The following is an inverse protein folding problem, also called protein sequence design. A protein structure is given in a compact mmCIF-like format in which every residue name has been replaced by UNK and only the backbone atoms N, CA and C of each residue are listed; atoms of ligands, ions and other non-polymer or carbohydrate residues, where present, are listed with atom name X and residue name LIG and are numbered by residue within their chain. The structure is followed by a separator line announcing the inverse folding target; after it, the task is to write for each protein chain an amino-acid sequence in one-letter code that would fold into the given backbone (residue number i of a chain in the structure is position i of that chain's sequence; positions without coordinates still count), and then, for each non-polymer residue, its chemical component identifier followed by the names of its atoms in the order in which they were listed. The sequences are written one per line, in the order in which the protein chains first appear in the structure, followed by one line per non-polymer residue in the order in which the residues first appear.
data_IF_333030955681
#
_entry.id   IF_333030955681
#
_cell.length_a   1.000
_cell.length_b   1.000
_cell.length_c   1.000
_cell.angle_alpha   90.00
_cell.angle_beta   90.00
_cell.angle_gamma   90.00
#
_symmetry.space_group_name_H-M   'P 1'
#
loop_
_entity.id
_entity.type
_entity.pdbx_description
1 polymer ?
#
# COMPACT_ATOMS: atom_id res chain seq x y z
N UNK A 1 7.45 19.93 9.71
CA UNK A 1 7.78 19.29 11.33
C UNK A 1 6.17 19.46 12.10
N UNK A 2 6.06 19.16 12.92
CA UNK A 2 4.73 18.86 13.83
C UNK A 2 4.56 20.65 14.45
N UNK A 3 3.96 21.49 14.12
CA UNK A 3 4.00 22.80 14.97
C UNK A 3 2.81 22.87 16.29
N UNK A 4 3.33 23.99 17.16
CA UNK A 4 2.81 23.92 18.08
C UNK A 4 0.99 24.33 18.49
N UNK A 5 0.77 24.53 17.14
CA UNK A 5 -1.21 24.46 16.36
C UNK A 5 -1.42 22.82 16.78
N UNK A 6 -0.42 21.99 15.84
CA UNK A 6 -1.18 20.38 15.69
C UNK A 6 -0.73 19.96 16.82
N UNK A 7 0.56 20.13 18.22
CA UNK A 7 0.18 19.85 19.44
C UNK A 7 -0.89 20.15 20.09
N UNK A 8 -1.63 21.09 20.06
CA UNK A 8 -2.60 21.59 20.46
C UNK A 8 -3.61 21.18 20.23
N UNK A 9 -4.40 20.29 18.81
CA UNK A 9 -5.09 19.92 18.42
C UNK A 9 -5.01 18.98 18.97
N UNK A 10 -3.81 18.07 18.78
CA UNK A 10 -3.36 16.07 19.36
C UNK A 10 -3.59 16.14 20.65
N UNK A 11 -3.60 17.32 21.19
CA UNK A 11 -3.76 16.95 22.82
C UNK A 11 -5.50 17.25 23.73
N UNK A 12 -6.07 17.79 22.27
CA UNK A 12 -7.75 18.09 22.88
C UNK A 12 -7.94 16.80 22.44
N UNK A 13 -7.55 16.05 21.07
CA UNK A 13 -8.39 14.87 20.72
C UNK A 13 -7.75 13.78 21.65
N UNK A 14 -6.74 13.69 22.21
CA UNK A 14 -6.16 12.73 23.43
C UNK A 14 -7.38 13.23 24.85
N UNK A 15 -7.55 14.37 24.97
CA UNK A 15 -8.84 15.05 26.26
C UNK A 15 -10.09 14.03 25.68
N UNK A 16 -10.24 14.22 24.84
CA UNK A 16 -11.84 13.30 24.09
C UNK A 16 -11.86 11.78 24.46
N UNK A 17 -10.57 11.16 23.93
CA UNK A 17 -10.57 9.83 23.68
C UNK A 17 -10.48 9.26 25.57
N UNK A 18 -9.38 9.92 26.21
CA UNK A 18 -9.60 9.61 27.94
C UNK A 18 -10.96 10.01 28.31
N UNK A 19 -11.68 10.69 28.03
CA UNK A 19 -13.21 11.19 28.93
C UNK A 19 -14.31 10.20 28.15
N UNK A 20 -13.89 9.14 27.14
CA UNK A 20 -15.20 8.51 26.24
C UNK A 20 -14.27 6.92 27.04
N UNK A 21 -13.28 7.03 27.05
CA UNK A 21 -12.11 5.47 27.84
C UNK A 21 -12.52 5.85 29.17
N UNK A 22 -13.68 5.39 29.87
CA UNK A 22 -13.26 5.50 31.49
C UNK A 22 -12.30 4.94 31.96
N UNK A 23 -11.85 6.25 32.78
CA UNK A 23 -10.20 6.34 33.40
C UNK A 23 -10.25 4.90 34.02
N UNK A 24 -9.14 4.28 33.38
CA UNK A 24 -8.27 3.14 34.25
C UNK A 24 -6.92 3.65 34.65
N UNK A 25 -7.05 3.23 35.53
CA UNK A 25 -5.33 4.03 35.71
C UNK A 25 -4.74 3.08 35.82
N UNK A 26 -3.98 3.83 33.94
CA UNK A 26 -2.41 3.12 33.57
C UNK A 26 -1.61 3.71 34.18
N UNK A 27 -0.93 3.16 35.17
CA UNK A 27 0.26 3.25 35.65
C UNK A 27 1.47 2.55 35.14
N UNK A 28 1.89 3.53 33.88
CA UNK A 28 3.23 3.20 33.48
C UNK A 28 4.14 4.13 34.75
N UNK A 29 5.29 3.60 35.30
CA UNK A 29 6.12 4.56 35.87
C UNK A 29 7.11 4.84 34.56
N UNK A 30 7.19 5.85 34.12
CA UNK A 30 7.83 6.72 32.99
C UNK A 30 8.82 7.46 33.93
N UNK A 31 10.40 7.59 33.82
CA UNK A 31 11.31 8.35 34.23
C UNK A 31 11.40 9.65 32.94
N UNK A 32 10.73 11.01 33.50
CA UNK A 32 10.53 11.58 32.70
C UNK A 32 11.93 12.27 31.93
N UNK A 33 12.73 12.35 32.73
CA UNK A 33 14.29 12.61 32.48
C UNK A 33 14.73 11.88 31.62
N UNK A 34 15.19 10.38 31.86
CA UNK A 34 15.52 9.57 30.85
C UNK A 34 15.01 9.07 29.61
N UNK A 35 13.20 9.16 29.97
CA UNK A 35 12.61 9.82 28.47
C UNK A 35 13.45 10.81 27.55
N UNK A 36 13.01 11.87 28.08
CA UNK A 36 13.71 12.73 27.25
C UNK A 36 14.85 12.38 26.50
N UNK A 37 16.17 12.08 27.30
CA UNK A 37 17.05 11.88 26.79
C UNK A 37 17.62 10.68 26.19
N UNK A 38 16.71 10.42 26.12
CA UNK A 38 16.80 8.89 25.21
C UNK A 38 16.30 9.33 23.82
N UNK A 39 15.06 10.48 24.19
CA UNK A 39 14.75 10.91 22.74
C UNK A 39 15.18 12.13 22.41
N UNK A 40 15.97 12.78 22.50
CA UNK A 40 16.75 13.57 22.36
C UNK A 40 18.28 12.88 21.74
N UNK A 41 18.48 11.73 22.10
CA UNK A 41 19.52 10.83 21.52
C UNK A 41 18.92 10.59 20.30
N UNK A 42 17.75 10.00 20.32
CA UNK A 42 17.29 9.18 19.30
C UNK A 42 16.93 10.35 18.00
N UNK A 43 16.45 11.73 18.35
CA UNK A 43 16.17 12.68 17.27
C UNK A 43 17.79 13.21 16.81
N UNK A 44 18.75 13.49 17.56
CA UNK A 44 20.05 13.35 17.04
C UNK A 44 20.39 12.68 15.90
N UNK A 45 20.53 11.44 16.69
CA UNK A 45 21.25 10.37 15.69
C UNK A 45 19.52 10.48 14.12
N UNK A 46 18.90 10.93 14.13
CA UNK A 46 18.18 10.96 13.20
C UNK A 46 17.96 11.98 11.99
N UNK A 47 18.88 12.94 12.83
CA UNK A 47 19.46 14.34 12.14
C UNK A 47 20.02 13.68 10.68
N UNK A 48 20.88 12.47 10.30
CA UNK A 48 21.96 12.36 9.80
C UNK A 48 20.81 11.65 8.70
N UNK A 49 19.47 11.45 8.79
CA UNK A 49 19.02 11.14 7.48
C UNK A 49 18.98 12.21 5.75
N UNK A 50 18.31 11.66 5.14
CA UNK A 50 18.09 12.68 4.09
C UNK A 50 16.99 13.44 4.09
N UNK A 51 17.15 14.64 3.57
CA UNK A 51 15.66 15.68 3.83
C UNK A 51 14.76 15.45 2.77
N UNK A 52 13.91 13.77 3.16
CA UNK A 52 12.69 13.49 2.35
C UNK A 52 12.34 14.40 1.87
N UNK A 53 11.52 15.45 2.85
CA UNK A 53 10.98 16.76 2.41
C UNK A 53 10.98 17.98 1.52
N UNK A 54 12.69 17.34 0.81
CA UNK A 54 13.14 18.85 0.28
C UNK A 54 12.67 18.32 -1.40
N UNK A 55 12.24 19.85 -1.89
CA UNK A 55 11.67 19.22 -3.26
C UNK A 55 13.02 19.01 -4.04
N UNK A 56 14.09 18.72 -3.80
CA UNK A 56 15.53 18.66 -4.73
C UNK A 56 15.64 17.21 -4.28
N UNK A 57 14.99 16.57 -3.59
CA UNK A 57 14.85 15.43 -3.17
C UNK A 57 14.50 13.76 -4.16
N UNK A 58 15.35 13.78 -5.15
CA UNK A 58 14.94 12.95 -6.29
C UNK A 58 15.25 10.99 -6.08
N UNK A 59 15.83 11.01 -4.72
CA UNK A 59 15.86 9.28 -4.15
C UNK A 59 14.99 8.56 -4.72
N UNK A 60 14.50 7.78 -3.34
CA UNK A 60 13.19 7.24 -3.40
C UNK A 60 12.03 7.58 -3.26
N UNK A 61 10.82 7.18 -3.42
CA UNK A 61 9.60 7.50 -3.80
C UNK A 61 9.11 7.93 -2.40
N UNK A 62 9.70 8.51 -1.31
CA UNK A 62 9.21 8.90 0.29
C UNK A 62 9.35 10.46 0.57
N UNK A 63 7.78 10.23 0.82
CA UNK A 63 7.39 12.20 1.66
C UNK A 63 7.15 11.72 2.82
N UNK A 64 7.52 12.33 3.80
CA UNK A 64 6.73 12.33 5.12
C UNK A 64 5.09 12.32 4.90
N UNK A 65 4.38 11.94 5.78
CA UNK A 65 3.25 11.79 5.46
C UNK A 65 2.50 12.95 6.12
N UNK A 66 1.44 13.30 5.60
CA UNK A 66 0.13 14.32 5.65
C UNK A 66 -0.03 14.87 7.02
N UNK A 67 0.27 15.89 7.83
CA UNK A 67 -0.29 16.44 9.39
C UNK A 67 -0.86 15.51 9.60
N UNK A 68 -2.27 15.15 9.27
CA UNK A 68 -3.81 14.83 9.32
C UNK A 68 -3.28 13.30 10.13
N UNK A 69 -2.61 12.75 8.64
CA UNK A 69 -2.40 11.36 8.70
C UNK A 69 -0.95 11.29 9.93
N UNK A 70 -0.19 12.10 10.26
CA UNK A 70 0.20 11.88 11.36
C UNK A 70 0.11 12.38 12.62
N UNK A 71 -1.29 13.29 12.72
CA UNK A 71 -2.10 13.46 14.46
C UNK A 71 -2.97 11.78 14.27
N UNK A 72 -3.30 11.68 13.17
CA UNK A 72 -4.19 10.37 13.37
C UNK A 72 -3.56 9.00 14.04
N UNK A 73 -2.34 9.30 13.18
CA UNK A 73 -1.43 7.82 13.95
C UNK A 73 -1.17 7.98 15.04
N UNK A 74 -0.94 9.04 15.81
CA UNK A 74 -0.23 9.21 17.08
C UNK A 74 -1.43 9.16 18.07
N UNK A 75 -3.01 9.64 17.38
CA UNK A 75 -3.59 9.36 18.34
C UNK A 75 -4.28 7.94 18.46
N UNK A 76 -4.36 7.40 17.30
CA UNK A 76 -4.83 5.77 17.64
C UNK A 76 -3.40 4.58 18.37
N UNK A 77 -2.34 5.35 18.13
CA UNK A 77 -1.17 4.98 19.14
C UNK A 77 -2.02 4.36 20.84
N UNK A 78 -2.79 5.64 21.10
CA UNK A 78 -3.28 5.38 22.30
C UNK A 78 -3.99 4.35 23.15
N UNK A 79 -4.53 3.83 22.54
CA UNK A 79 -5.63 2.68 22.36
C UNK A 79 -5.02 1.33 21.67
N UNK A 80 -4.05 1.48 20.56
CA UNK A 80 -3.63 0.55 19.83
C UNK A 80 -4.22 -0.40 19.52
N UNK A 81 -5.15 -0.23 18.34
CA UNK A 81 -6.83 -1.12 18.71
C UNK A 81 -6.31 -1.98 17.48
N UNK A 82 -6.99 -3.65 17.25
CA UNK A 82 -6.59 -4.55 16.72
C UNK A 82 -7.58 -4.74 16.16
N UNK A 83 -7.80 -4.96 14.52
CA UNK A 83 -8.79 -5.50 13.69
C UNK A 83 -8.81 -6.40 12.96
N UNK A 84 -8.70 -7.82 14.17
CA UNK A 84 -8.34 -8.73 13.81
C UNK A 84 -9.91 -9.50 14.08
N UNK A 85 -10.81 -8.88 14.91
CA UNK A 85 -12.47 -9.18 14.90
C UNK A 85 -13.00 -7.98 15.51
N UNK A 86 -14.43 -8.00 14.70
CA UNK A 86 -15.20 -6.81 15.25
C UNK A 86 -15.73 -6.87 16.44
N UNK A 87 -15.86 -7.66 17.43
CA UNK A 87 -15.87 -7.35 18.75
C UNK A 87 -14.72 -6.71 19.09
N UNK A 88 -13.68 -7.25 18.64
CA UNK A 88 -12.23 -6.47 19.39
C UNK A 88 -11.71 -5.25 19.17
N UNK A 89 -12.48 -4.41 18.09
CA UNK A 89 -12.71 -3.70 17.32
C UNK A 89 -13.65 -2.73 16.90
N UNK A 90 -14.62 -2.60 18.27
CA UNK A 90 -15.39 -1.37 17.91
C UNK A 90 -15.84 -0.21 16.69
N UNK A 91 -14.71 0.19 16.68
CA UNK A 91 -14.67 2.14 16.46
C UNK A 91 -13.86 1.41 15.15
N UNK A 92 -12.75 0.93 15.56
CA UNK A 92 -11.52 0.96 14.06
C UNK A 92 -12.23 0.24 13.04
N UNK A 93 -12.70 -0.99 13.22
CA UNK A 93 -13.32 -1.91 12.07
C UNK A 93 -14.45 -0.71 11.31
N UNK A 94 -15.02 -0.78 11.54
CA UNK A 94 -16.02 0.83 11.01
C UNK A 94 -15.09 1.59 9.87
N UNK A 95 -14.21 2.23 10.74
CA UNK A 95 -13.57 2.66 10.35
C UNK A 95 -12.45 2.75 9.30
N UNK A 96 -12.03 1.28 9.01
CA UNK A 96 -11.36 0.46 7.81
C UNK A 96 -12.41 0.79 7.02
N UNK A 97 -13.93 -0.08 7.07
CA UNK A 97 -14.76 -0.30 6.22
C UNK A 97 -15.06 1.21 5.26
N UNK A 98 -15.05 2.32 6.03
CA UNK A 98 -15.14 3.27 5.56
C UNK A 98 -14.14 3.77 4.38
N UNK A 99 -13.02 3.72 5.07
CA UNK A 99 -12.14 3.68 4.31
C UNK A 99 -11.81 3.26 3.18
N UNK A 100 -11.72 1.97 2.81
CA UNK A 100 -12.25 1.12 1.56
C UNK A 100 -12.97 1.36 1.16
N UNK A 101 -14.26 1.61 1.23
CA UNK A 101 -15.38 2.50 0.49
C UNK A 101 -15.02 3.81 -0.22
N UNK A 102 -14.46 4.88 0.31
CA UNK A 102 -13.75 5.79 0.00
C UNK A 102 -12.79 5.53 -0.76
N UNK A 103 -12.00 4.74 -0.87
CA UNK A 103 -10.95 4.36 -2.08
C UNK A 103 -11.39 3.66 -3.19
N UNK A 104 -12.59 2.64 -3.30
CA UNK A 104 -13.05 1.90 -3.91
C UNK A 104 -13.83 3.23 -4.44
N UNK A 105 -14.49 3.91 -4.35
CA UNK A 105 -14.93 5.03 -5.01
C UNK A 105 -14.52 5.89 -5.74
N UNK A 106 -13.33 6.38 -5.39
CA UNK A 106 -12.41 6.98 -5.40
C UNK A 106 -11.69 6.26 -7.16
N UNK A 107 -11.61 4.98 -7.13
CA UNK A 107 -11.46 4.36 -8.39
C UNK A 107 -12.38 4.05 -9.28
N UNK A 108 -13.97 4.37 -9.00
CA UNK A 108 -15.09 4.11 -9.63
C UNK A 108 -15.75 2.85 -9.39
N UNK A 109 -15.62 1.92 -8.09
CA UNK A 109 -16.06 0.62 -8.29
C UNK A 109 -17.22 0.82 -6.86
N UNK A 110 -17.90 0.38 -7.75
CA UNK A 110 -19.50 0.23 -7.63
C UNK A 110 -19.63 -0.71 -6.41
N UNK A 111 -18.75 -2.26 -6.86
CA UNK A 111 -19.07 -3.53 -6.09
C UNK A 111 -17.73 -3.49 -5.54
N UNK A 112 -17.19 -3.64 -4.64
CA UNK A 112 -15.83 -4.18 -3.89
C UNK A 112 -15.95 -5.46 -2.94
N UNK A 113 -14.78 -5.54 -2.31
CA UNK A 113 -14.49 -5.80 -1.04
C UNK A 113 -12.95 -5.75 -1.22
N UNK A 114 -12.70 -5.06 0.26
CA UNK A 114 -11.49 -4.76 0.69
C UNK A 114 -11.16 -4.65 2.02
N UNK A 115 -9.28 -4.54 2.01
CA UNK A 115 -8.78 -4.29 3.62
C UNK A 115 -7.95 -3.45 3.62
N UNK A 116 -7.25 -2.89 4.76
CA UNK A 116 -6.01 -2.26 4.32
C UNK A 116 -4.48 -3.07 4.82
N UNK A 117 -3.74 -2.55 4.54
CA UNK A 117 -2.87 -3.52 4.60
C UNK A 117 -1.33 -2.80 5.09
N UNK A 118 -0.32 -3.26 5.33
CA UNK A 118 0.51 -2.57 5.72
C UNK A 118 1.91 -2.02 5.11
N UNK A 119 1.23 -2.28 3.60
CA UNK A 119 1.62 -1.36 2.03
C UNK A 119 1.78 -1.99 1.26
N UNK A 120 1.82 -1.41 -0.27
CA UNK A 120 2.12 -2.23 -1.42
C UNK A 120 2.97 -3.59 -1.96
N UNK A 121 3.59 -3.64 -1.16
CA UNK A 121 4.34 -5.15 -1.01
C UNK A 121 3.41 -6.54 0.28
N UNK A 122 2.60 -5.53 0.73
CA UNK A 122 2.02 -6.97 1.52
C UNK A 122 0.23 -7.00 0.90
N UNK A 123 0.14 -5.88 0.69
CA UNK A 123 -1.33 -5.96 -0.34
C UNK A 123 -0.91 -6.48 -1.98
N UNK A 124 0.23 -6.46 -2.49
CA UNK A 124 0.74 -7.53 -3.88
C UNK A 124 0.75 -8.86 -3.57
N UNK A 125 0.99 -9.14 -2.11
CA UNK A 125 1.96 -10.82 -1.60
C UNK A 125 0.62 -11.24 -1.16
N UNK A 126 -0.80 -10.52 -0.82
CA UNK A 126 -2.71 -11.37 -0.64
C UNK A 126 -3.03 -11.38 -1.93
N UNK A 127 -2.54 -10.35 -2.92
CA UNK A 127 -3.77 -10.29 -4.14
C UNK A 127 -2.88 -11.17 -5.03
N UNK A 128 -1.38 -11.75 -5.28
CA UNK A 128 -1.14 -12.92 -6.00
C UNK A 128 -1.27 -14.29 -5.15
N UNK A 129 -1.40 -14.66 -4.04
CA UNK A 129 -1.56 -15.75 -2.61
C UNK A 129 -2.90 -15.73 -3.24
N UNK A 130 -4.28 -15.17 -3.00
CA UNK A 130 -5.46 -15.28 -3.54
C UNK A 130 -5.86 -15.84 -4.82
N UNK A 131 -4.87 -14.69 -6.15
CA UNK A 131 -4.63 -15.57 -7.49
C UNK A 131 -4.53 -17.26 -7.50
N UNK A 132 -3.76 -17.75 -6.86
CA UNK A 132 -3.04 -19.05 -6.46
C UNK A 132 -4.16 -19.65 -6.09
N UNK A 133 -4.61 -19.46 -4.85
CA UNK A 133 -6.62 -20.09 -4.64
C UNK A 133 -6.91 -20.14 -5.15
N UNK A 134 -7.07 -19.19 -6.09
CA UNK A 134 -8.22 -19.28 -7.10
C UNK A 134 -7.73 -20.34 -8.08
N UNK A 135 -6.78 -20.01 -8.76
CA UNK A 135 -5.96 -21.15 -9.68
C UNK A 135 -5.00 -21.26 -9.94
N UNK A 136 -5.10 -22.71 -8.80
CA UNK A 136 -3.61 -23.34 -8.18
C UNK A 136 -2.62 -23.81 -9.12
N UNK A 137 -1.52 -23.24 -9.16
CA UNK A 137 -0.22 -23.96 -10.08
C UNK A 137 -0.43 -22.92 -11.28
N UNK A 138 -1.10 -22.06 -11.51
CA UNK A 138 -0.78 -21.00 -12.74
C UNK A 138 -0.35 -20.30 -12.68
N UNK A 139 0.90 -19.78 -13.63
CA UNK A 139 1.60 -18.58 -13.76
C UNK A 139 1.13 -17.39 -13.73
N UNK A 140 1.88 -16.65 -12.96
CA UNK A 140 1.94 -15.12 -12.69
C UNK A 140 2.97 -14.64 -14.09
N UNK A 141 2.27 -13.39 -14.71
CA UNK A 141 3.17 -12.98 -15.80
C UNK A 141 3.34 -11.49 -15.30
N UNK A 142 4.13 -10.61 -15.22
CA UNK A 142 4.63 -9.26 -15.46
C UNK A 142 5.35 -8.57 -16.15
N UNK A 143 5.10 -7.33 -16.72
CA UNK A 143 6.35 -6.51 -17.61
C UNK A 143 7.71 -6.46 -16.32
N UNK A 144 8.99 -6.79 -17.24
CA UNK A 144 9.94 -6.90 -16.77
C UNK A 144 10.52 -5.55 -16.02
N UNK A 145 9.64 -5.02 -16.08
CA UNK A 145 10.13 -3.19 -15.82
C UNK A 145 8.81 -2.97 -14.30
N UNK A 146 7.52 -4.28 -13.71
CA UNK A 146 7.56 -4.24 -12.72
C UNK A 146 7.79 -4.27 -11.70
N UNK A 147 7.31 -4.12 -10.52
CA UNK A 147 8.28 -3.67 -9.45
C UNK A 147 8.88 -5.24 -8.74
N UNK A 148 10.19 -5.10 -8.28
CA UNK A 148 10.73 -6.24 -8.30
C UNK A 148 10.15 -7.06 -7.39
N UNK A 149 9.58 -6.88 -6.09
CA UNK A 149 8.26 -7.35 -5.27
C UNK A 149 7.14 -8.38 -5.90
N UNK A 150 7.43 -8.46 -7.41
CA UNK A 150 6.17 -9.54 -7.77
C UNK A 150 6.94 -10.95 -7.97
N UNK A 151 8.33 -10.98 -8.69
CA UNK A 151 8.93 -12.32 -8.22
C UNK A 151 9.28 -12.35 -7.30
N UNK A 152 9.76 -12.00 -6.46
CA UNK A 152 10.34 -11.94 -4.92
C UNK A 152 8.82 -12.70 -4.21
N UNK A 153 7.86 -12.12 -4.23
CA UNK A 153 6.48 -12.56 -3.91
C UNK A 153 6.39 -13.83 -4.14
N UNK A 154 6.00 -13.87 -5.64
CA UNK A 154 5.98 -15.12 -6.37
C UNK A 154 6.60 -16.61 -5.82
N UNK A 155 7.77 -16.51 -5.73
CA UNK A 155 9.26 -17.02 -5.21
C UNK A 155 8.92 -17.80 -3.57
N UNK A 156 8.54 -16.30 -3.46
CA UNK A 156 8.01 -16.74 -1.56
C UNK A 156 6.85 -17.79 -1.67
N UNK A 157 5.70 -17.38 -2.23
CA UNK A 157 4.52 -18.42 -2.51
C UNK A 157 4.31 -19.34 -3.12
N UNK A 158 5.91 -19.73 -3.69
CA UNK A 158 6.00 -21.09 -4.72
C UNK A 158 5.15 -21.12 -6.25
N UNK A 159 4.59 -19.67 -6.26
CA UNK A 159 4.17 -19.51 -7.83
C UNK A 159 5.04 -19.46 -8.82
N UNK A 160 5.01 -20.10 -10.37
CA UNK A 160 5.23 -19.80 -11.21
C UNK A 160 5.45 -18.43 -11.68
N UNK A 161 6.50 -17.73 -11.87
CA UNK A 161 6.71 -16.59 -12.22
C UNK A 161 7.34 -16.31 -14.04
N UNK A 162 6.83 -15.51 -14.80
CA UNK A 162 7.36 -15.17 -16.22
C UNK A 162 7.57 -13.63 -16.12
N UNK A 163 8.37 -12.81 -17.06
CA UNK A 163 8.63 -11.71 -17.30
C UNK A 163 7.85 -11.76 -18.80
N UNK A 164 7.03 -10.59 -18.96
CA UNK A 164 6.63 -10.11 -20.47
C UNK A 164 7.85 -8.70 -20.88
N UNK A 165 8.53 -8.70 -21.99
CA UNK A 165 8.77 -7.88 -22.28
C UNK A 165 8.70 -6.50 -21.92
N UNK A 166 9.28 -5.12 -22.16
CA UNK A 166 8.88 -3.92 -22.09
C UNK A 166 8.51 -3.48 -23.57
N UNK A 167 8.08 -2.43 -23.83
CA UNK A 167 8.33 -1.79 -24.97
C UNK A 167 9.91 -0.36 -24.90
N UNK A 168 10.04 0.31 -26.09
CA UNK A 168 11.10 1.44 -25.54
C UNK A 168 10.67 2.13 -24.55
N UNK A 169 9.71 2.48 -24.63
CA UNK A 169 9.07 3.30 -23.06
C UNK A 169 8.73 2.67 -21.84
N UNK A 170 9.25 1.14 -21.80
CA UNK A 170 9.19 0.53 -20.72
C UNK A 170 7.23 0.26 -19.83
N UNK A 171 6.80 0.33 -20.97
CA UNK A 171 5.36 -0.32 -20.91
C UNK A 171 5.59 -1.73 -21.00
N UNK A 172 4.89 -2.40 -20.77
CA UNK A 172 4.47 -4.13 -21.14
C UNK A 172 3.96 -4.23 -22.34
N UNK A 173 5.04 -5.20 -22.99
CA UNK A 173 4.97 -5.26 -24.86
C UNK A 173 3.55 -6.43 -24.75
N UNK A 174 2.68 -5.61 -25.66
CA UNK A 174 1.67 -6.22 -26.03
C UNK A 174 1.16 -7.48 -26.93
N UNK A 175 2.54 -7.13 -27.71
CA UNK A 175 2.55 -8.33 -28.53
C UNK A 175 3.32 -9.47 -28.10
N UNK A 176 4.42 -9.60 -27.23
CA UNK A 176 4.82 -10.85 -26.27
C UNK A 176 3.79 -10.92 -25.34
N UNK A 177 3.32 -10.38 -24.35
CA UNK A 177 1.73 -10.85 -23.92
C UNK A 177 0.92 -11.44 -24.37
N UNK A 178 0.55 -11.38 -25.81
CA UNK A 178 -0.42 -11.89 -26.19
C UNK A 178 0.01 -13.50 -26.88
N UNK A 179 2.07 -13.21 -27.64
CA UNK A 179 2.61 -14.52 -28.13
C UNK A 179 2.95 -15.89 -26.60
N UNK A 180 2.74 -15.10 -25.48
CA UNK A 180 2.89 -16.20 -24.36
C UNK A 180 1.48 -16.57 -24.13
N UNK A 181 0.78 -15.75 -24.14
CA UNK A 181 -0.64 -16.21 -24.00
C UNK A 181 -1.55 -17.16 -24.95
N UNK A 182 -0.73 -17.24 -25.90
CA UNK A 182 -0.53 -18.29 -27.52
C UNK A 182 -0.59 -19.15 -26.74
N UNK A 183 0.86 -19.57 -26.12
CA UNK A 183 1.56 -20.58 -26.37
C UNK A 183 1.17 -20.92 -24.98
N UNK A 184 1.19 -20.65 -24.07
CA UNK A 184 0.88 -21.41 -22.81
C UNK A 184 -0.41 -21.16 -21.82
N UNK A 185 -1.69 -22.09 -22.09
CA UNK A 185 -2.92 -21.56 -21.24
C UNK A 185 -2.62 -21.42 -20.32
N UNK A 186 -1.51 -21.58 -19.66
CA UNK A 186 -1.34 -22.00 -17.98
C UNK A 186 -1.01 -20.77 -17.38
N UNK A 187 -1.14 -19.76 -17.70
CA UNK A 187 -1.17 -18.00 -17.64
C UNK A 187 -2.33 -17.72 -16.83
N UNK A 188 -2.36 -17.45 -15.50
CA UNK A 188 -3.64 -17.18 -15.02
C UNK A 188 -3.47 -16.23 -14.27
N UNK A 189 -2.64 -15.07 -13.95
CA UNK A 189 -2.92 -13.78 -13.74
C UNK A 189 -1.83 -12.97 -14.86
N UNK A 190 -2.09 -12.03 -15.07
CA UNK A 190 -1.34 -10.73 -15.22
C UNK A 190 -1.43 -9.80 -14.68
N UNK A 191 -0.53 -9.11 -13.94
CA UNK A 191 0.08 -7.88 -13.12
C UNK A 191 0.07 -6.75 -14.20
N UNK A 192 -0.48 -5.72 -14.34
CA UNK A 192 -0.18 -4.31 -14.46
C UNK A 192 0.23 -3.56 -13.67
N UNK A 193 1.19 -2.27 -14.06
CA UNK A 193 1.53 -2.00 -13.32
C UNK A 193 1.27 -0.31 -13.69
N UNK A 194 0.82 0.64 -12.71
CA UNK A 194 0.08 1.92 -13.23
C UNK A 194 1.32 3.01 -12.17
N UNK A 195 2.51 3.39 -13.04
CA UNK A 195 4.23 3.54 -12.80
C UNK A 195 4.95 2.90 -12.22
N UNK A 196 5.49 2.71 -12.90
CA UNK A 196 6.64 1.70 -12.77
C UNK A 196 8.03 2.55 -11.88
N UNK A 197 8.94 2.22 -10.86
CA UNK A 197 9.32 2.32 -10.32
C UNK A 197 11.01 3.08 -11.25
N UNK A 198 11.14 2.62 -12.05
CA UNK A 198 12.23 2.83 -13.05
C UNK A 198 11.86 4.20 -14.12
N UNK A 199 10.89 4.60 -14.64
CA UNK A 199 10.60 5.07 -15.98
C UNK A 199 9.16 6.14 -15.09
N UNK A 200 8.26 5.46 -14.30
CA UNK A 200 7.17 6.08 -14.20
C UNK A 200 5.52 5.79 -15.23
N UNK A 201 6.53 4.43 -16.26
CA UNK A 201 5.56 4.03 -16.80
C UNK A 201 4.28 3.42 -16.51
N UNK A 202 3.00 3.64 -17.61
CA UNK A 202 1.83 3.17 -16.65
C UNK A 202 1.49 1.84 -18.22
N UNK A 203 1.52 0.54 -17.72
CA UNK A 203 1.19 -0.70 -18.29
C UNK A 203 -0.29 -0.23 -19.40
N UNK A 204 -0.29 -0.82 -20.47
CA UNK A 204 -1.34 -0.59 -21.47
C UNK A 204 -2.31 -1.33 -21.02
N UNK A 205 -3.15 -0.99 -19.51
CA UNK A 205 -4.36 -1.62 -19.24
C UNK A 205 -5.71 -2.12 -20.15
N UNK A 206 -6.40 -0.68 -21.07
CA UNK A 206 -7.10 -1.11 -22.01
C UNK A 206 -6.79 -2.44 -22.63
N UNK A 207 -6.05 -2.48 -23.45
CA UNK A 207 -5.38 -3.24 -24.41
C UNK A 207 -5.11 -4.89 -23.63
N UNK A 208 -4.80 -4.77 -22.42
CA UNK A 208 -4.59 -6.22 -21.98
C UNK A 208 -6.48 -6.68 -21.07
N UNK A 209 -7.33 -5.79 -21.00
CA UNK A 209 -8.25 -6.11 -20.89
C UNK A 209 -9.01 -6.42 -22.60
N UNK A 210 -8.52 -6.07 -23.57
CA UNK A 210 -9.04 -6.62 -24.27
C UNK A 210 -8.61 -7.96 -24.36
N UNK A 211 -7.69 -8.32 -24.51
CA UNK A 211 -6.56 -9.27 -24.50
C UNK A 211 -7.56 -10.39 -23.50
N UNK A 212 -7.65 -9.96 -22.41
CA UNK A 212 -9.08 -10.89 -21.59
C UNK A 212 -10.19 -11.33 -22.03
N UNK A 213 -10.69 -10.41 -23.11
CA UNK A 213 -11.95 -11.52 -23.87
C UNK A 213 -10.97 -12.74 -24.68
N UNK A 214 -10.45 -12.51 -25.21
CA UNK A 214 -9.34 -13.74 -26.13
C UNK A 214 -8.85 -15.21 -25.47
N UNK A 215 -8.13 -14.59 -23.96
CA UNK A 215 -7.58 -15.52 -23.19
C UNK A 215 -8.10 -15.33 -21.29
N UNK A 216 -8.31 -16.58 -21.40
CA UNK A 216 -8.76 -16.91 -19.72
C UNK A 216 -7.82 -16.50 -18.72
N UNK A 217 -7.69 -15.18 -17.97
CA UNK A 217 -6.63 -14.94 -17.17
C UNK A 217 -7.12 -13.75 -16.12
N UNK A 218 -6.81 -13.24 -14.70
CA UNK A 218 -7.14 -12.69 -13.75
C UNK A 218 -6.43 -10.92 -14.25
N UNK A 219 -6.59 -10.01 -13.61
CA UNK A 219 -5.82 -8.80 -13.78
C UNK A 219 -5.65 -8.82 -12.45
N UNK A 220 -4.16 -8.04 -12.04
CA UNK A 220 -3.92 -7.49 -10.80
C UNK A 220 -3.39 -6.59 -10.91
N UNK A 221 -3.85 -5.00 -10.99
CA UNK A 221 -3.50 -3.79 -10.92
C UNK A 221 -2.65 -3.56 -9.80
N UNK A 222 -1.23 -3.22 -10.19
CA UNK A 222 -0.45 -2.75 -9.17
C UNK A 222 -0.28 -1.05 -9.31
N UNK A 223 -0.98 -0.65 -8.44
CA UNK A 223 -1.52 0.74 -8.04
C UNK A 223 -1.01 1.22 -7.38
N UNK A 224 0.30 1.36 -6.42
CA UNK A 224 0.70 1.63 -5.33
C UNK A 224 1.20 2.89 -5.54
N UNK A 225 1.79 2.94 -6.56
CA UNK A 225 2.60 4.63 -6.90
C UNK A 225 1.28 5.51 -7.57
N UNK A 226 0.72 4.57 -8.74
CA UNK A 226 0.39 5.53 -10.43
C UNK A 226 -1.47 5.87 -9.47
N UNK A 227 -1.90 4.62 -8.61
CA UNK A 227 -3.23 4.65 -8.03
C UNK A 227 -3.84 6.09 -8.06
N UNK A 228 -2.80 7.14 -7.24
CA UNK A 228 -3.59 8.51 -6.41
C UNK A 228 -3.53 9.33 -7.75
N UNK A 229 -2.93 9.06 -8.45
CA UNK A 229 -2.81 10.18 -9.82
C UNK A 229 -4.05 10.22 -10.39
N UNK A 230 -5.22 9.40 -9.82
CA UNK A 230 -6.51 9.52 -10.25
C UNK A 230 -7.64 10.79 -9.88
N UNK A 231 -6.54 11.41 -8.64
CA UNK A 231 -7.18 12.74 -8.29
C UNK A 231 -6.58 13.77 -8.72
N UNK A 232 -5.82 13.85 -9.33
CA UNK A 232 -4.88 15.13 -10.38
C UNK A 232 -5.44 15.24 -11.67
N UNK A 233 -6.39 14.47 -12.21
CA UNK A 233 -7.17 14.93 -13.61
C UNK A 233 -8.49 15.72 -13.07
#
# INVERSE_FOLDING_TARGET
MTTPEEIGILKNSIEVLEMGLLKLEYAQDVDPMLTENILLEVANKMTNNYPYHHPLYAGQMLKPPHPVARLAYTLAMQINPNNHALDGSRASSPMEKEAVQQLAHMFGYERHIGHLTGGGTMANLEALWIADQIHPGKVVVASEHSHYTHERISSVLKIPFRKVKADKWGKMDIADLKQQLERDTNIGTVVVTLGTTGTGSVDPLEDIIKLQQEFDFRIHVDAAYGGYFRLAS
#
